data_IF_997910321886
#
_entry.id   IF_997910321886
#
_cell.length_a   1.000
_cell.length_b   1.000
_cell.length_c   1.000
_cell.angle_alpha   90.00
_cell.angle_beta   90.00
_cell.angle_gamma   90.00
#
_symmetry.space_group_name_H-M   'P 1'
#
loop_
_entity.id
_entity.type
_entity.pdbx_description
1 polymer ?
#
# COMPACT_ATOMS: atom_id res chain seq x y z
N UNK A 1 1.25 49.82 -65.59
CA UNK A 1 1.05 49.01 -64.88
C UNK A 1 2.30 47.44 -64.25
N UNK A 2 3.12 48.06 -63.64
CA UNK A 2 4.59 47.11 -63.41
C UNK A 2 4.90 46.75 -61.99
N UNK A 3 4.20 45.45 -61.53
CA UNK A 3 4.48 45.45 -59.95
C UNK A 3 5.67 45.47 -59.37
N UNK A 4 6.02 46.05 -58.58
CA UNK A 4 7.38 45.99 -57.74
C UNK A 4 7.33 45.20 -56.83
N UNK A 5 8.88 44.42 -56.73
CA UNK A 5 9.36 43.55 -56.02
C UNK A 5 9.34 43.72 -54.36
N UNK A 6 9.30 42.65 -54.19
CA UNK A 6 9.84 42.46 -52.41
C UNK A 6 9.84 40.54 -52.28
N UNK A 7 11.33 40.41 -52.59
CA UNK A 7 12.54 39.00 -51.44
C UNK A 7 11.88 38.98 -50.09
N UNK A 8 11.49 38.00 -49.52
CA UNK A 8 11.51 37.64 -47.78
C UNK A 8 12.64 37.07 -47.78
N UNK A 9 14.23 37.48 -47.19
CA UNK A 9 15.08 36.81 -46.74
C UNK A 9 15.33 36.22 -45.89
N UNK A 10 15.10 34.77 -45.37
CA UNK A 10 15.01 33.90 -44.46
C UNK A 10 16.87 34.17 -43.57
N UNK A 11 16.24 34.85 -42.37
CA UNK A 11 17.46 34.69 -41.15
C UNK A 11 17.63 34.11 -40.67
N UNK A 12 18.38 32.73 -41.06
CA UNK A 12 18.48 32.15 -39.77
C UNK A 12 19.99 32.37 -38.49
N UNK A 13 19.06 32.56 -37.30
CA UNK A 13 19.97 33.29 -35.85
C UNK A 13 20.12 32.29 -35.36
N UNK A 14 21.79 32.01 -35.56
CA UNK A 14 22.32 31.24 -35.02
C UNK A 14 22.45 31.44 -33.51
N UNK A 15 21.97 31.07 -32.21
CA UNK A 15 22.13 31.16 -31.11
C UNK A 15 23.53 30.37 -30.67
N UNK A 16 24.45 31.06 -30.37
CA UNK A 16 25.43 30.60 -29.84
C UNK A 16 25.05 30.79 -28.41
N UNK A 17 24.68 29.15 -27.70
CA UNK A 17 24.66 29.09 -26.29
C UNK A 17 26.11 29.10 -25.72
N UNK A 18 26.79 29.78 -24.84
CA UNK A 18 27.93 30.28 -24.25
C UNK A 18 27.57 29.33 -23.31
N UNK A 19 28.39 28.43 -22.58
CA UNK A 19 28.24 27.72 -21.52
C UNK A 19 28.73 28.91 -20.44
N UNK A 20 27.90 29.40 -19.74
CA UNK A 20 28.35 30.33 -18.59
C UNK A 20 27.81 29.50 -17.71
N UNK A 21 28.94 28.61 -16.95
CA UNK A 21 29.05 27.83 -15.76
C UNK A 21 28.71 28.85 -14.59
N UNK A 22 27.46 29.52 -14.55
CA UNK A 22 27.22 30.06 -12.99
C UNK A 22 26.74 29.28 -12.00
N UNK A 23 27.33 28.65 -10.81
CA UNK A 23 26.44 28.06 -9.65
C UNK A 23 26.14 28.95 -8.81
N UNK A 24 24.81 29.86 -9.60
CA UNK A 24 24.00 30.85 -8.33
C UNK A 24 22.98 29.83 -7.64
N UNK A 25 22.89 29.88 -5.80
CA UNK A 25 21.88 29.51 -5.69
C UNK A 25 20.91 29.20 -6.27
N UNK A 26 20.06 28.37 -6.75
CA UNK A 26 18.51 28.29 -7.16
C UNK A 26 17.99 28.90 -5.65
N UNK A 27 17.23 30.16 -5.96
CA UNK A 27 16.45 30.39 -4.57
C UNK A 27 15.40 30.17 -4.44
N UNK A 28 15.00 29.84 -2.94
CA UNK A 28 13.76 28.76 -2.47
C UNK A 28 12.61 28.97 -3.03
N UNK A 29 12.23 30.37 -3.83
CA UNK A 29 11.15 30.78 -4.17
C UNK A 29 11.34 30.31 -5.82
N UNK A 30 12.18 30.09 -6.72
CA UNK A 30 12.06 30.02 -8.03
C UNK A 30 11.60 28.19 -8.10
N UNK A 31 12.42 27.61 -6.82
CA UNK A 31 11.99 26.11 -7.15
C UNK A 31 10.55 25.60 -6.78
N UNK A 32 9.92 26.87 -5.85
CA UNK A 32 8.77 26.70 -5.43
C UNK A 32 7.65 27.19 -6.63
N UNK A 33 7.54 27.89 -6.99
CA UNK A 33 7.28 28.08 -8.99
C UNK A 33 7.23 27.07 -9.58
N UNK A 34 8.30 26.67 -9.87
CA UNK A 34 8.99 25.47 -10.82
C UNK A 34 7.78 24.32 -10.09
N UNK A 35 8.11 23.80 -8.94
CA UNK A 35 7.06 23.17 -8.85
C UNK A 35 6.01 23.01 -8.60
N UNK A 36 4.86 24.33 -8.43
CA UNK A 36 3.65 24.60 -8.29
C UNK A 36 3.11 24.46 -9.59
N UNK A 37 4.17 24.87 -10.74
CA UNK A 37 4.11 24.85 -12.45
C UNK A 37 3.66 23.11 -12.60
N UNK A 38 4.91 22.48 -12.57
CA UNK A 38 5.14 20.77 -12.37
C UNK A 38 4.00 20.17 -11.89
N UNK A 39 2.62 20.04 -11.07
CA UNK A 39 2.09 19.57 -10.43
C UNK A 39 0.36 20.52 -10.94
N UNK A 40 0.65 21.94 -10.96
CA UNK A 40 -0.94 22.80 -11.48
C UNK A 40 -1.98 21.72 -12.27
N UNK A 41 -1.26 20.98 -13.68
CA UNK A 41 -1.59 20.48 -14.32
C UNK A 41 -2.60 19.16 -14.13
N UNK A 42 -2.42 18.37 -12.49
CA UNK A 42 -3.10 17.79 -11.91
C UNK A 42 -3.55 17.81 -11.10
N UNK A 43 -4.25 19.47 -10.94
CA UNK A 43 -5.01 19.89 -9.80
C UNK A 43 -6.47 20.37 -10.30
N UNK A 44 -6.82 19.74 -11.87
CA UNK A 44 -7.80 20.48 -12.91
C UNK A 44 -8.53 18.91 -12.72
N UNK A 45 -9.97 19.24 -12.73
CA UNK A 45 -11.33 18.11 -13.28
C UNK A 45 -12.34 18.71 -13.80
N UNK A 46 -12.96 17.61 -13.98
CA UNK A 46 -14.68 18.11 -14.77
C UNK A 46 -15.21 16.85 -13.97
N UNK A 47 -16.15 17.87 -13.07
CA UNK A 47 -17.31 17.31 -12.16
C UNK A 47 -18.28 16.19 -13.27
N UNK A 48 -18.96 17.13 -14.25
CA UNK A 48 -19.60 16.73 -15.07
C UNK A 48 -18.80 15.45 -16.04
N UNK A 49 -18.14 15.08 -16.07
CA UNK A 49 -17.65 14.12 -16.75
C UNK A 49 -17.99 12.53 -16.67
N UNK A 50 -18.87 11.80 -17.33
CA UNK A 50 -18.57 10.78 -16.90
C UNK A 50 -17.30 9.39 -17.40
N UNK A 51 -16.76 10.29 -17.65
CA UNK A 51 -15.26 9.08 -18.39
C UNK A 51 -14.25 8.20 -16.54
N UNK A 52 -14.70 7.04 -17.21
CA UNK A 52 -14.04 5.76 -15.80
C UNK A 52 -12.93 5.34 -16.69
N UNK A 53 -12.09 4.65 -16.05
CA UNK A 53 -10.82 3.92 -16.15
C UNK A 53 -10.85 2.07 -15.88
N UNK A 54 -10.50 1.20 -16.72
CA UNK A 54 -11.08 0.48 -16.54
C UNK A 54 -9.65 -0.18 -15.91
N UNK A 55 -9.91 -0.93 -14.60
CA UNK A 55 -9.06 -1.72 -13.83
C UNK A 55 -9.33 -3.61 -13.78
N UNK A 56 -9.62 -3.77 -14.18
CA UNK A 56 -9.92 -4.98 -14.34
C UNK A 56 -8.65 -6.09 -14.94
N UNK A 57 -7.38 -5.43 -15.09
CA UNK A 57 -6.53 -6.41 -15.24
C UNK A 57 -5.57 -6.63 -13.59
N UNK A 58 -5.77 -5.38 -13.63
CA UNK A 58 -5.48 -4.62 -11.71
C UNK A 58 -6.09 -5.28 -10.82
N UNK A 59 -7.14 -5.40 -11.32
CA UNK A 59 -8.17 -6.34 -10.25
C UNK A 59 -7.63 -7.49 -10.05
N UNK A 60 -7.38 -8.53 -11.28
CA UNK A 60 -7.47 -9.81 -11.23
C UNK A 60 -6.19 -10.35 -10.04
N UNK A 61 -4.90 -9.27 -10.45
CA UNK A 61 -3.52 -9.48 -9.48
C UNK A 61 -3.79 -9.24 -8.54
N UNK A 62 -5.10 -8.38 -7.90
CA UNK A 62 -5.07 -7.87 -6.48
C UNK A 62 -5.93 -9.05 -6.05
N UNK A 63 -6.60 -9.50 -6.58
CA UNK A 63 -7.46 -10.65 -6.49
C UNK A 63 -7.08 -12.06 -6.09
N UNK A 64 -6.18 -12.22 -6.93
CA UNK A 64 -5.29 -13.79 -7.00
C UNK A 64 -4.11 -13.61 -6.07
N UNK A 65 -3.00 -11.83 -5.48
CA UNK A 65 -2.19 -12.63 -5.00
C UNK A 65 -2.38 -11.69 -3.50
N UNK A 66 -3.47 -11.31 -3.31
CA UNK A 66 -3.87 -10.26 -1.93
C UNK A 66 -4.69 -11.16 -1.09
N UNK A 67 -4.44 -11.50 0.39
CA UNK A 67 -4.97 -12.34 1.25
C UNK A 67 -5.47 -11.00 2.02
N UNK A 68 -7.11 -11.20 1.92
CA UNK A 68 -8.02 -10.09 3.09
C UNK A 68 -7.90 -11.15 4.42
N UNK A 69 -6.97 -10.30 4.98
CA UNK A 69 -7.63 -10.86 6.94
C UNK A 69 -8.83 -9.92 7.69
N UNK A 70 -9.46 -9.23 6.72
CA UNK A 70 -10.21 -8.77 7.71
C UNK A 70 -9.91 -8.42 8.94
N UNK A 71 -11.23 -7.61 9.46
CA UNK A 71 -10.98 -7.19 10.94
C UNK A 71 -10.07 -7.48 12.08
N UNK A 72 -9.15 -6.40 12.70
CA UNK A 72 -8.51 -7.50 13.68
C UNK A 72 -8.69 -7.99 14.99
N UNK A 73 -8.62 -9.26 15.30
CA UNK A 73 -9.32 -9.60 16.77
C UNK A 73 -8.51 -9.02 17.89
N UNK A 74 -8.09 -7.80 17.66
CA UNK A 74 -6.48 -6.98 18.58
C UNK A 74 -6.04 -8.55 19.49
N UNK A 75 -6.04 -9.07 19.19
CA UNK A 75 -5.02 -10.67 19.50
C UNK A 75 -3.79 -10.36 20.02
N UNK A 76 -3.23 -10.85 21.38
CA UNK A 76 -1.71 -10.30 21.44
C UNK A 76 -1.58 -11.79 22.09
N UNK A 77 -0.56 -12.12 21.31
CA UNK A 77 0.15 -13.90 21.30
C UNK A 77 0.82 -13.39 22.97
N UNK A 78 0.90 -13.95 23.71
CA UNK A 78 1.49 -13.92 24.67
C UNK A 78 2.48 -14.32 24.43
N UNK A 79 3.63 -13.88 24.85
CA UNK A 79 5.03 -13.94 25.11
C UNK A 79 5.59 -15.34 26.96
N UNK A 80 5.52 -16.71 26.35
CA UNK A 80 5.87 -17.54 27.00
C UNK A 80 7.43 -17.80 26.61
N UNK A 81 7.92 -17.13 27.96
CA UNK A 81 9.46 -16.99 28.04
C UNK A 81 9.72 -18.62 28.38
N UNK A 82 9.85 -19.76 27.99
CA UNK A 82 10.31 -20.88 28.54
C UNK A 82 11.57 -20.09 28.91
N UNK A 83 11.86 -20.46 30.04
CA UNK A 83 13.28 -20.77 30.68
C UNK A 83 14.04 -21.82 30.99
N UNK A 84 14.57 -21.81 29.29
CA UNK A 84 15.46 -23.32 28.44
C UNK A 84 16.44 -22.67 28.33
N UNK A 85 17.72 -22.12 28.89
CA UNK A 85 19.08 -22.34 28.78
C UNK A 85 19.49 -21.69 27.40
N UNK A 86 19.06 -21.13 26.69
CA UNK A 86 19.22 -20.62 25.54
C UNK A 86 19.08 -19.34 25.37
N UNK A 87 20.47 -18.68 24.72
CA UNK A 87 20.71 -17.42 24.22
C UNK A 87 19.96 -16.69 23.05
N UNK A 88 18.82 -17.46 22.74
CA UNK A 88 17.97 -16.88 21.58
C UNK A 88 17.14 -15.76 22.18
N UNK A 89 17.24 -15.04 22.24
CA UNK A 89 16.51 -13.78 22.07
C UNK A 89 15.04 -13.93 21.05
N UNK A 90 14.24 -14.22 20.76
CA UNK A 90 13.46 -13.63 19.83
C UNK A 90 12.61 -12.14 20.50
N UNK A 91 12.81 -11.23 19.82
CA UNK A 91 11.50 -10.53 19.90
C UNK A 91 10.37 -10.53 19.42
N UNK A 92 9.55 -11.13 19.33
CA UNK A 92 8.56 -10.74 18.62
C UNK A 92 7.98 -9.61 18.86
N UNK A 93 7.76 -9.21 17.73
CA UNK A 93 6.43 -7.78 17.94
C UNK A 93 4.97 -8.39 18.02
N UNK A 94 4.48 -9.09 18.91
CA UNK A 94 3.50 -10.48 18.71
C UNK A 94 2.75 -9.39 18.31
N UNK A 95 1.56 -9.00 18.58
CA UNK A 95 0.30 -7.86 18.30
C UNK A 95 0.11 -8.10 16.74
N UNK A 96 0.98 -7.01 15.98
CA UNK A 96 0.85 -7.05 14.76
C UNK A 96 1.18 -7.57 13.76
N UNK A 97 1.94 -8.55 13.85
CA UNK A 97 2.42 -9.76 13.01
C UNK A 97 1.10 -10.58 12.16
N UNK A 98 -0.08 -11.01 13.29
CA UNK A 98 -1.25 -11.59 12.70
C UNK A 98 -2.00 -10.34 11.75
N UNK A 99 -1.88 -9.37 11.87
CA UNK A 99 -2.64 -8.35 10.94
C UNK A 99 -1.84 -8.11 9.76
N UNK A 100 -3.03 -6.57 9.30
CA UNK A 100 -2.79 -6.65 7.59
C UNK A 100 -3.19 -7.80 6.66
N UNK A 101 -3.85 -6.90 5.70
CA UNK A 101 -3.65 -7.47 4.59
C UNK A 101 -2.23 -8.29 3.92
N UNK A 102 -2.45 -9.66 3.19
CA UNK A 102 -0.97 -10.36 3.28
C UNK A 102 -0.74 -10.10 1.46
N UNK A 103 0.27 -10.11 0.48
CA UNK A 103 0.37 -9.91 -0.59
C UNK A 103 1.71 -11.56 -0.87
N UNK A 104 1.18 -12.16 -2.12
CA UNK A 104 1.95 -13.30 -2.38
C UNK A 104 3.49 -12.68 -2.91
N UNK A 105 4.48 -12.44 -2.54
CA UNK A 105 5.04 -11.84 -3.11
C UNK A 105 6.58 -12.84 -3.27
N UNK A 106 6.26 -14.14 -2.73
CA UNK A 106 7.57 -15.11 -3.45
C UNK A 106 6.85 -15.86 -4.42
N UNK A 107 5.74 -15.82 -5.06
CA UNK A 107 5.56 -16.28 -6.00
C UNK A 107 5.50 -14.97 -7.61
N UNK A 108 5.76 -13.90 -7.23
CA UNK A 108 6.93 -13.13 -8.13
C UNK A 108 8.40 -13.39 -8.00
N UNK A 109 8.75 -14.04 -7.53
CA UNK A 109 10.56 -14.73 -7.27
C UNK A 109 10.59 -14.99 -8.68
N UNK A 110 10.04 -16.46 -8.55
CA UNK A 110 9.96 -17.52 -9.85
C UNK A 110 9.23 -17.61 -11.16
N UNK A 111 8.11 -16.49 -10.91
CA UNK A 111 7.43 -16.84 -12.13
C UNK A 111 7.58 -15.39 -12.71
N UNK A 112 8.54 -15.54 -13.62
CA UNK A 112 9.05 -13.82 -14.62
C UNK A 112 7.28 -13.45 -15.42
N UNK A 113 6.50 -14.27 -15.60
CA UNK A 113 5.06 -13.78 -16.52
C UNK A 113 4.40 -13.14 -15.63
N UNK A 114 4.14 -13.31 -14.01
CA UNK A 114 3.91 -12.51 -12.98
C UNK A 114 4.46 -11.16 -12.88
N UNK A 115 5.69 -10.92 -12.75
CA UNK A 115 6.85 -9.91 -12.58
C UNK A 115 6.10 -9.12 -13.87
N UNK A 116 6.13 -9.48 -14.70
CA UNK A 116 6.28 -8.61 -16.42
C UNK A 116 4.51 -8.08 -16.35
N UNK A 117 3.59 -9.03 -16.04
CA UNK A 117 2.25 -8.80 -15.50
C UNK A 117 2.27 -7.41 -14.50
N UNK A 118 2.71 -7.34 -13.94
CA UNK A 118 2.54 -6.35 -12.83
C UNK A 118 3.44 -5.06 -13.42
N UNK A 119 4.53 -5.23 -13.93
CA UNK A 119 5.22 -4.28 -14.79
C UNK A 119 4.85 -3.49 -15.79
N UNK A 120 3.87 -4.28 -16.45
CA UNK A 120 3.46 -4.17 -17.74
C UNK A 120 1.88 -3.23 -17.18
N UNK A 121 1.33 -3.73 -16.03
CA UNK A 121 0.18 -3.01 -15.58
C UNK A 121 0.35 -1.52 -15.13
N UNK A 122 2.10 -1.54 -14.34
CA UNK A 122 2.67 0.33 -13.76
C UNK A 122 2.82 0.77 -14.74
N UNK A 123 3.36 0.19 -15.43
CA UNK A 123 3.89 1.33 -16.92
C UNK A 123 2.36 2.02 -17.36
N UNK A 124 1.80 1.12 -17.63
CA UNK A 124 0.16 1.56 -18.51
C UNK A 124 -0.53 2.47 -17.91
N UNK A 125 -0.50 2.15 -16.51
CA UNK A 125 -0.81 3.21 -15.25
C UNK A 125 -0.17 4.44 -15.35
N UNK A 126 1.26 4.38 -15.30
CA UNK A 126 1.82 5.77 -15.38
C UNK A 126 2.16 6.37 -16.23
N UNK A 127 2.15 5.74 -17.57
CA UNK A 127 1.97 6.45 -19.14
C UNK A 127 0.29 7.07 -19.90
N UNK A 128 -0.58 6.59 -18.49
CA UNK A 128 -1.70 6.84 -18.62
C UNK A 128 -2.06 8.39 -19.32
N UNK A 129 -1.40 9.27 -18.26
CA UNK A 129 -1.55 11.32 -18.36
C UNK A 129 -0.41 11.63 -19.75
N UNK A 130 0.41 10.67 -20.31
CA UNK A 130 0.84 11.46 -21.70
C UNK A 130 -0.25 10.54 -22.71
N UNK A 131 -0.97 9.92 -22.71
CA UNK A 131 -2.43 9.44 -23.60
C UNK A 131 -3.52 10.68 -23.40
N UNK A 132 -3.89 10.50 -22.32
CA UNK A 132 -4.71 11.43 -21.82
C UNK A 132 -4.97 12.30 -21.21
N UNK A 133 -5.71 13.36 -21.39
CA UNK A 133 -5.84 14.60 -20.48
C UNK A 133 -6.77 14.17 -19.30
N UNK A 134 -6.09 14.19 -18.01
CA UNK A 134 -6.19 13.81 -16.59
C UNK A 134 -7.26 14.62 -16.39
N UNK A 135 -7.29 16.35 -16.76
CA UNK A 135 -8.11 17.17 -16.27
C UNK A 135 -9.64 16.46 -16.91
N UNK A 136 -9.80 16.08 -18.21
CA UNK A 136 -11.00 15.75 -18.16
C UNK A 136 -12.05 14.49 -17.00
N UNK A 137 -11.09 13.74 -16.18
CA UNK A 137 -11.77 13.12 -15.56
C UNK A 137 -12.52 13.76 -14.39
N UNK A 138 -13.84 12.91 -13.77
CA UNK A 138 -14.39 13.91 -12.16
C UNK A 138 -13.47 13.02 -11.04
N UNK A 139 -13.62 13.86 -9.88
CA UNK A 139 -12.73 14.06 -9.21
C UNK A 139 -12.33 12.84 -8.50
N UNK A 140 -13.11 11.88 -8.05
CA UNK A 140 -13.30 10.30 -7.59
C UNK A 140 -12.63 9.55 -9.10
N UNK A 141 -12.72 9.61 -9.71
CA UNK A 141 -11.61 8.74 -10.98
C UNK A 141 -10.46 9.08 -10.85
N UNK A 142 -9.89 10.73 -10.67
CA UNK A 142 -8.46 10.79 -10.24
C UNK A 142 -7.84 10.37 -8.91
N UNK A 143 -8.82 10.56 -7.96
CA UNK A 143 -8.46 9.77 -6.70
C UNK A 143 -8.04 8.09 -6.72
N UNK A 144 -8.71 7.17 -7.36
CA UNK A 144 -8.98 6.17 -8.34
C UNK A 144 -7.69 5.64 -8.56
N UNK A 145 -7.30 6.89 -9.43
CA UNK A 145 -6.54 6.23 -10.32
C UNK A 145 -5.03 7.06 -9.75
N UNK A 146 -5.02 7.62 -8.92
CA UNK A 146 -3.55 8.12 -8.38
C UNK A 146 -3.42 6.66 -7.15
N UNK A 147 -4.83 6.19 -6.22
CA UNK A 147 -4.65 5.23 -5.31
C UNK A 147 -3.88 4.23 -6.30
N UNK A 148 -4.68 3.67 -7.16
CA UNK A 148 -4.15 2.72 -7.73
C UNK A 148 -2.40 2.45 -8.21
N UNK A 149 -2.04 3.65 -8.91
CA UNK A 149 -0.89 3.86 -9.82
C UNK A 149 0.18 3.76 -8.55
N UNK A 150 -0.15 4.55 -7.31
CA UNK A 150 0.63 4.63 -5.98
C UNK A 150 1.13 3.05 -5.94
N UNK A 151 -0.05 1.82 -5.47
CA UNK A 151 -0.40 1.16 -4.43
C UNK A 151 0.44 0.14 -5.50
N UNK A 152 0.26 0.09 -7.04
CA UNK A 152 0.75 -1.18 -7.82
C UNK A 152 2.09 -1.05 -8.19
N UNK A 153 2.56 0.41 -8.14
CA UNK A 153 4.09 1.03 -8.30
C UNK A 153 4.71 0.60 -6.57
N UNK A 154 4.53 0.52 -5.80
CA UNK A 154 4.83 -0.01 -4.61
C UNK A 154 5.16 -1.24 -4.40
N UNK A 155 4.11 -2.56 -5.14
CA UNK A 155 3.97 -3.38 -4.97
C UNK A 155 5.04 -4.04 -6.14
N UNK A 156 4.86 -3.30 -7.46
CA UNK A 156 6.04 -3.75 -8.59
C UNK A 156 7.55 -3.45 -8.02
N UNK A 157 7.95 -2.27 -7.39
CA UNK A 157 9.24 -2.11 -6.63
C UNK A 157 9.28 -3.14 -5.34
N UNK A 158 8.48 -3.70 -4.68
CA UNK A 158 9.26 -4.52 -3.63
C UNK A 158 9.02 -6.43 -4.36
N UNK A 159 8.61 -6.00 -5.33
CA UNK A 159 8.27 -7.60 -5.86
C UNK A 159 10.48 -7.79 -6.92
N UNK A 160 10.63 -6.32 -7.53
CA UNK A 160 11.78 -6.05 -7.91
C UNK A 160 12.77 -6.91 -6.55
N UNK A 161 12.86 -6.10 -5.69
CA UNK A 161 13.62 -6.24 -4.45
C UNK A 161 13.79 -7.28 -3.60
N UNK A 162 12.70 -8.23 -3.90
CA UNK A 162 12.10 -9.61 -2.82
C UNK A 162 13.41 -10.63 -3.70
N UNK A 163 14.46 -10.95 -1.66
CA UNK A 163 13.69 -10.81 -0.67
C UNK A 163 14.21 -10.05 0.00
N UNK A 164 12.87 -9.19 0.27
CA UNK A 164 13.12 -8.00 1.50
C UNK A 164 12.39 -8.10 2.43
N UNK A 165 12.92 -7.98 3.77
CA UNK A 165 11.66 -8.47 5.03
C UNK A 165 11.21 -6.92 5.45
N UNK A 166 11.85 -6.33 5.67
CA UNK A 166 11.51 -5.25 6.39
C UNK A 166 12.27 -4.08 5.76
N UNK A 167 11.30 -2.60 5.66
CA UNK A 167 11.11 -2.03 4.57
C UNK A 167 12.01 -0.38 5.28
N UNK A 168 12.63 -0.59 6.47
CA UNK A 168 12.55 0.37 7.58
C UNK A 168 14.11 1.03 6.57
N UNK A 169 15.10 -0.30 6.23
CA UNK A 169 16.27 0.46 5.86
C UNK A 169 16.36 1.22 4.41
N UNK A 170 14.92 0.92 3.53
CA UNK A 170 14.74 1.45 2.33
C UNK A 170 14.00 2.93 2.35
N UNK A 171 13.26 2.99 3.76
CA UNK A 171 12.69 4.40 3.88
C UNK A 171 13.84 5.56 4.62
N UNK A 172 14.32 4.56 5.60
CA UNK A 172 16.34 5.57 5.92
C UNK A 172 16.93 6.14 5.01
N UNK A 173 16.72 5.34 3.53
CA UNK A 173 17.94 5.63 2.57
C UNK A 173 17.66 7.10 2.08
N UNK A 174 18.94 7.48 1.38
CA UNK A 174 19.06 8.92 0.62
C UNK A 174 19.11 8.70 -0.82
N UNK A 175 18.10 8.98 -1.47
CA UNK A 175 16.28 9.20 -1.48
C UNK A 175 15.81 8.19 -0.87
N UNK A 176 15.01 8.37 -0.35
CA UNK A 176 13.89 7.52 0.15
C UNK A 176 13.36 6.52 -0.40
N UNK A 177 13.11 5.43 -0.18
CA UNK A 177 12.25 4.52 -0.77
C UNK A 177 10.66 5.30 -1.77
N UNK A 178 10.11 6.17 -1.34
CA UNK A 178 8.89 6.67 -1.78
C UNK A 178 9.51 8.16 -2.36
N UNK A 179 10.77 8.54 -1.72
CA UNK A 179 11.46 9.93 -3.06
C UNK A 179 11.76 9.53 -3.93
N UNK A 180 12.08 8.63 -4.43
CA UNK A 180 12.80 7.85 -5.43
C UNK A 180 11.85 8.09 -6.71
N UNK A 181 12.35 8.41 -7.99
CA UNK A 181 11.44 8.72 -9.06
C UNK A 181 11.27 7.55 -9.66
N UNK A 182 10.07 7.15 -10.30
CA UNK A 182 9.24 6.27 -10.50
C UNK A 182 8.29 6.08 -11.41
N UNK A 183 7.87 7.34 -12.17
CA UNK A 183 7.43 7.69 -13.56
C UNK A 183 8.01 9.16 -13.86
N UNK A 184 7.76 8.74 -15.48
CA UNK A 184 7.91 10.32 -16.23
C UNK A 184 6.65 10.85 -17.05
N UNK A 185 6.13 12.50 -16.53
CA UNK A 185 5.49 12.75 -17.28
C UNK A 185 5.60 13.83 -17.69
N UNK A 186 5.62 14.45 -19.33
CA UNK A 186 5.75 15.40 -19.54
C UNK A 186 7.50 15.79 -19.68
N UNK A 187 8.41 15.09 -19.95
CA UNK A 187 9.95 15.17 -19.12
C UNK A 187 10.48 15.59 -18.26
N UNK A 188 8.99 15.40 -17.34
CA UNK A 188 8.94 15.56 -15.32
C UNK A 188 9.46 14.56 -14.79
N UNK A 189 10.10 13.89 -13.97
CA UNK A 189 10.17 12.55 -12.57
C UNK A 189 9.33 13.08 -11.37
N UNK A 190 8.59 11.96 -11.21
CA UNK A 190 7.41 11.72 -10.24
C UNK A 190 7.83 10.78 -9.00
N UNK A 191 7.74 10.92 -7.84
CA UNK A 191 7.81 10.45 -6.91
C UNK A 191 6.37 9.52 -5.98
N UNK A 192 6.41 8.59 -5.52
CA UNK A 192 5.21 7.84 -4.48
C UNK A 192 4.77 9.29 -3.73
N UNK A 193 5.75 10.08 -2.72
CA UNK A 193 5.61 11.02 -2.46
C UNK A 193 5.19 12.27 -3.34
N UNK A 194 5.15 12.38 -4.15
CA UNK A 194 5.05 13.19 -5.51
C UNK A 194 3.24 13.47 -5.84
N UNK A 195 2.79 12.01 -6.05
CA UNK A 195 2.05 11.79 -5.74
C UNK A 195 0.73 11.96 -4.46
N UNK A 196 1.34 11.61 -3.19
CA UNK A 196 0.82 12.07 -2.51
C UNK A 196 0.95 13.61 -1.83
N UNK A 197 1.40 14.01 -1.50
CA UNK A 197 1.52 15.23 -0.89
C UNK A 197 1.75 16.51 -1.39
N UNK A 198 2.11 16.06 -3.04
CA UNK A 198 2.26 17.53 -4.24
C UNK A 198 1.18 17.43 -5.38
N UNK A 199 0.06 16.30 -5.21
CA UNK A 199 -1.10 15.94 -6.20
C UNK A 199 -2.23 15.89 -5.18
N UNK A 200 -1.89 14.63 -4.80
CA UNK A 200 -3.46 14.23 -4.17
C UNK A 200 -4.22 14.99 -3.28
N UNK A 201 -3.06 15.12 -2.12
CA UNK A 201 -3.46 15.77 -0.47
C UNK A 201 -4.20 17.31 -1.32
N UNK A 202 -3.17 18.19 -1.82
CA UNK A 202 -3.84 19.53 -2.27
C UNK A 202 -5.01 19.56 -3.22
N UNK A 203 -5.42 18.75 -4.14
CA UNK A 203 -7.03 18.32 -4.90
C UNK A 203 -7.96 17.96 -3.70
N UNK A 204 -7.64 17.53 -2.98
CA UNK A 204 -8.31 17.07 -1.45
C UNK A 204 -8.97 17.51 -0.22
N UNK A 205 -7.88 19.08 -0.43
CA UNK A 205 -7.92 19.23 0.75
C UNK A 205 -6.70 18.99 1.98
N UNK A 206 -5.98 18.52 1.57
CA UNK A 206 -5.71 17.24 3.12
C UNK A 206 -6.39 16.45 3.45
N UNK A 207 -7.53 16.25 3.31
CA UNK A 207 -8.72 15.33 4.22
C UNK A 207 -7.82 14.03 4.92
N UNK A 208 -7.69 14.15 6.07
CA UNK A 208 -7.36 12.73 6.16
C UNK A 208 -7.44 11.41 6.32
N UNK A 209 -8.89 11.32 5.68
CA UNK A 209 -9.01 10.18 4.86
C UNK A 209 -8.32 9.67 3.53
N UNK A 210 -7.62 10.60 3.17
CA UNK A 210 -6.91 9.62 2.16
C UNK A 210 -5.67 9.24 2.60
N UNK A 211 -5.40 9.71 3.76
CA UNK A 211 -3.91 8.12 4.45
C UNK A 211 -4.40 6.92 4.41
N UNK A 212 -5.38 6.48 4.41
CA UNK A 212 -5.47 4.82 4.33
C UNK A 212 -6.10 4.61 2.99
N UNK A 213 -5.83 5.32 1.77
CA UNK A 213 -5.72 4.78 0.56
C UNK A 213 -4.20 4.27 -0.44
N UNK A 214 -3.25 4.85 0.57
CA UNK A 214 -1.65 4.67 0.56
C UNK A 214 -1.41 3.22 1.15
N UNK A 215 -0.92 2.26 0.46
CA UNK A 215 -0.51 1.10 1.14
C UNK A 215 1.08 1.29 0.43
N UNK A 216 1.64 1.19 1.76
CA UNK A 216 3.17 1.67 1.70
C UNK A 216 4.01 0.32 2.22
N UNK A 217 3.55 -1.03 1.58
CA UNK A 217 4.48 -2.12 1.71
C UNK A 217 4.64 -3.13 3.20
N UNK A 218 4.69 -2.13 3.55
CA UNK A 218 4.75 -3.15 5.54
C UNK A 218 3.28 -2.78 6.12
N UNK A 219 3.57 -4.23 7.34
CA UNK A 219 2.59 -4.23 8.57
C UNK A 219 1.60 -3.46 9.08
N UNK A 220 2.38 -1.96 9.55
CA UNK A 220 2.42 -0.78 10.27
C UNK A 220 1.88 -0.07 8.98
N UNK A 221 1.20 -0.02 7.83
CA UNK A 221 0.68 0.77 7.35
C UNK A 221 -0.63 0.29 6.57
N UNK A 222 -1.67 1.20 6.40
CA UNK A 222 -3.37 0.61 5.84
C UNK A 222 -3.39 -0.41 4.63
N UNK A 223 -3.75 -0.77 4.76
CA UNK A 223 -4.24 -2.36 3.94
C UNK A 223 -4.17 -1.92 2.71
N UNK A 224 -3.65 -2.79 2.05
CA UNK A 224 -3.49 -3.02 0.93
C UNK A 224 -5.00 -3.83 0.24
N UNK A 225 -5.73 -3.70 -0.44
CA UNK A 225 -7.25 -4.25 -0.85
C UNK A 225 -6.75 -4.95 -1.74
N UNK A 226 -7.74 -6.22 -1.94
CA UNK A 226 -7.87 -7.29 -3.17
C UNK A 226 -8.47 -6.61 -4.26
N UNK A 227 -9.02 -5.47 -4.23
CA UNK A 227 -9.54 -4.68 -5.16
C UNK A 227 -9.21 -3.74 -5.59
N UNK A 228 -9.17 -3.25 -6.87
CA UNK A 228 -8.79 -2.00 -6.89
C UNK A 228 -9.71 -0.86 -6.58
N UNK A 229 -9.37 0.59 -6.67
CA UNK A 229 -10.00 1.39 -6.23
C UNK A 229 -10.56 2.10 -7.73
N UNK A 230 -11.96 2.51 -7.86
CA UNK A 230 -12.89 3.07 -8.51
C UNK A 230 -13.12 4.69 -7.87
N UNK A 231 -13.80 5.27 -8.86
CA UNK A 231 -14.42 6.26 -8.96
C UNK A 231 -16.33 6.06 -7.85
N UNK A 232 -16.85 5.01 -8.14
CA UNK A 232 -17.47 4.18 -8.03
C UNK A 232 -17.52 3.71 -6.13
N UNK A 233 -16.48 3.32 -5.66
CA UNK A 233 -15.79 2.65 -4.74
C UNK A 233 -14.78 3.44 -3.70
N UNK A 234 -14.33 4.26 -3.92
CA UNK A 234 -13.11 5.03 -3.40
C UNK A 234 -13.26 5.61 -2.06
N UNK A 235 -14.59 6.63 -2.34
CA UNK A 235 -14.41 6.97 -0.68
C UNK A 235 -14.59 6.13 0.32
N UNK A 236 -15.82 4.95 -0.22
CA UNK A 236 -16.09 3.71 0.96
C UNK A 236 -15.24 2.93 1.32
N UNK A 237 -14.21 2.64 0.18
CA UNK A 237 -13.04 1.96 0.44
C UNK A 237 -12.26 2.41 1.57
N UNK A 238 -11.95 3.63 1.38
CA UNK A 238 -11.25 4.35 2.26
C UNK A 238 -11.82 4.46 3.43
N UNK A 239 -12.86 4.70 3.87
CA UNK A 239 -13.41 4.89 5.18
C UNK A 239 -13.28 3.36 5.99
N UNK A 240 -13.85 2.18 4.79
CA UNK A 240 -13.45 0.46 5.60
C UNK A 240 -12.03 0.41 6.02
N UNK A 241 -11.24 1.12 5.17
CA UNK A 241 -9.85 0.85 5.34
C UNK A 241 -9.83 1.56 6.43
N UNK A 242 -10.25 3.08 6.88
CA UNK A 242 -9.52 3.73 7.98
C UNK A 242 -9.87 3.10 8.92
N UNK A 243 -11.18 2.57 9.22
CA UNK A 243 -11.83 1.83 10.05
C UNK A 243 -10.83 0.77 10.53
N UNK A 244 -10.65 -0.33 9.73
CA UNK A 244 -10.12 -1.48 9.98
C UNK A 244 -8.37 -1.08 10.42
N UNK A 245 -7.93 -0.35 9.49
CA UNK A 245 -6.42 0.33 10.83
C UNK A 245 -6.96 0.82 12.09
N UNK A 246 -7.54 1.92 12.11
CA UNK A 246 -7.40 2.52 13.67
C UNK A 246 -8.21 1.56 14.43
N UNK A 247 -8.99 0.57 14.16
CA UNK A 247 -9.31 -0.38 15.16
C UNK A 247 -8.45 -1.91 14.86
N UNK A 248 -7.11 -1.73 14.44
CA UNK A 248 -5.66 -2.69 14.71
C UNK A 248 -5.10 -2.22 16.02
N UNK A 249 -4.25 -3.28 16.10
CA UNK A 249 -2.83 -3.29 16.93
C UNK A 249 -1.75 -2.93 16.69
N UNK A 250 -2.34 -2.26 15.13
CA UNK A 250 -1.25 -1.40 14.20
C UNK A 250 -1.57 0.20 13.81
N UNK A 251 -3.56 0.50 14.54
CA UNK A 251 -3.44 1.59 13.86
C UNK A 251 -3.76 2.72 15.35
N UNK A 252 -4.80 2.17 16.28
CA UNK A 252 -4.64 2.69 17.92
C UNK A 252 -4.89 1.34 18.30
N UNK A 253 -4.07 1.81 19.87
CA UNK A 253 -4.71 0.78 21.10
C UNK A 253 -4.73 2.21 22.13
N UNK A 254 -6.38 2.06 22.56
CA UNK A 254 -6.58 2.55 23.91
C UNK A 254 -6.09 2.03 25.32
N UNK A 255 -5.60 3.11 25.88
CA UNK A 255 -4.76 2.67 27.13
C UNK A 255 -5.55 3.74 28.37
N UNK A 256 -6.03 3.27 29.37
CA UNK A 256 -6.36 4.15 30.73
C UNK A 256 -5.74 5.49 30.80
N UNK A 257 -4.49 6.19 30.27
CA UNK A 257 -3.89 7.18 30.57
C UNK A 257 -3.55 7.66 28.96
N UNK A 258 -3.39 6.70 27.95
CA UNK A 258 -2.63 7.36 27.00
C UNK A 258 -3.52 6.78 25.55
N UNK A 259 -3.36 7.02 24.50
CA UNK A 259 -3.87 6.48 23.32
C UNK A 259 -2.55 6.18 22.41
N UNK A 260 -1.99 4.92 22.73
CA UNK A 260 -0.74 4.83 21.64
C UNK A 260 -1.63 4.08 20.13
N UNK A 261 -0.33 4.96 19.15
CA UNK A 261 -1.06 5.12 17.92
C UNK A 261 0.03 5.14 16.72
N UNK A 262 -0.16 4.60 15.52
CA UNK A 262 0.71 4.36 14.55
C UNK A 262 2.11 5.79 14.59
N UNK A 263 3.00 5.03 14.19
CA UNK A 263 4.12 5.85 13.95
C UNK A 263 4.13 6.73 12.53
N UNK A 264 3.24 5.84 11.83
CA UNK A 264 2.47 6.35 10.43
C UNK A 264 2.08 7.77 10.78
N UNK A 265 1.61 8.35 11.61
CA UNK A 265 0.82 9.71 11.84
C UNK A 265 1.90 10.80 11.95
N UNK A 266 2.87 10.65 12.15
CA UNK A 266 4.05 11.59 12.87
C UNK A 266 4.82 12.12 10.86
N UNK A 267 4.53 11.18 10.02
CA UNK A 267 4.92 11.49 8.97
C UNK A 267 4.03 12.35 7.88
N UNK A 268 2.15 11.73 8.44
CA UNK A 268 1.47 12.46 8.14
C UNK A 268 0.70 13.89 8.50
N UNK A 269 1.79 14.32 9.32
CA UNK A 269 1.37 15.58 9.77
C UNK A 269 0.86 16.74 9.17
N UNK A 270 0.94 16.41 7.80
CA UNK A 270 0.57 17.64 6.54
C UNK A 270 -0.79 17.40 6.97
N UNK A 271 -1.54 16.13 6.77
CA UNK A 271 -2.96 16.37 7.09
C UNK A 271 -3.96 16.60 8.30
N UNK A 272 -3.47 17.24 9.36
CA UNK A 272 -3.72 17.72 10.78
C UNK A 272 -2.74 18.98 10.74
N UNK A 273 -3.60 20.52 10.55
CA UNK A 273 -3.06 21.56 11.10
C UNK A 273 -2.81 21.92 12.48
N UNK A 274 -3.39 21.24 13.36
CA UNK A 274 -3.11 21.46 14.77
C UNK A 274 -3.03 19.51 15.22
N UNK A 275 -1.60 19.08 14.84
CA UNK A 275 -1.52 18.02 14.63
C UNK A 275 -2.11 16.68 15.75
N UNK A 276 -1.81 16.99 17.04
CA UNK A 276 -2.30 15.92 18.36
C UNK A 276 -4.07 16.31 18.50
N UNK A 277 -4.49 17.07 18.38
CA UNK A 277 -5.54 17.71 18.62
C UNK A 277 -7.04 16.89 17.38
N UNK A 278 -6.65 17.41 15.89
CA UNK A 278 -6.96 16.54 14.88
C UNK A 278 -6.96 15.03 14.38
N UNK A 279 -6.09 14.58 14.75
CA UNK A 279 -5.65 13.30 15.22
C UNK A 279 -6.27 12.51 15.72
N UNK A 280 -6.56 12.97 17.28
CA UNK A 280 -7.98 12.90 18.65
C UNK A 280 -8.98 12.70 18.01
N UNK A 281 -9.50 13.58 17.34
CA UNK A 281 -10.88 13.84 16.75
C UNK A 281 -10.97 13.07 15.47
N UNK A 282 -10.12 12.76 14.20
CA UNK A 282 -9.71 12.17 13.25
C UNK A 282 -10.06 10.52 14.03
N UNK A 283 -8.98 9.76 14.85
CA UNK A 283 -9.11 8.95 15.86
C UNK A 283 -10.86 7.94 16.38
N UNK A 284 -11.26 9.51 17.20
CA UNK A 284 -12.49 9.17 17.38
C UNK A 284 -13.69 8.98 17.08
N UNK A 285 -14.20 9.47 15.68
CA UNK A 285 -14.48 9.48 14.61
C UNK A 285 -14.87 8.00 13.68
N UNK A 286 -13.27 7.14 14.21
CA UNK A 286 -13.05 5.92 13.42
C UNK A 286 -13.38 4.89 14.23
N UNK A 287 -13.40 4.95 15.57
CA UNK A 287 -13.06 4.01 17.00
C UNK A 287 -15.08 3.19 16.82
N UNK A 288 -14.62 2.00 16.89
CA UNK A 288 -15.70 1.37 17.09
C UNK A 288 -15.89 1.09 18.48
N UNK A 289 -17.25 1.88 18.94
CA UNK A 289 -17.17 1.54 20.76
C UNK A 289 -17.69 0.26 20.95
N UNK A 290 -17.06 -0.33 22.42
CA UNK A 290 -17.17 -1.22 23.13
C UNK A 290 -17.10 -0.83 24.14
N UNK A 291 -17.40 -1.60 24.89
CA UNK A 291 -17.80 -1.58 26.42
C UNK A 291 -16.51 -0.74 27.53
N UNK A 292 -15.11 -1.46 26.96
CA UNK A 292 -13.80 -1.05 27.33
C UNK A 292 -12.85 -0.05 26.26
N UNK A 293 -13.35 0.52 25.75
CA UNK A 293 -12.83 1.54 24.51
C UNK A 293 -13.40 2.57 24.24
N UNK A 294 -14.35 3.48 25.01
CA UNK A 294 -15.70 4.08 24.76
C UNK A 294 -14.72 5.51 24.20
N UNK A 295 -13.70 5.81 24.36
CA UNK A 295 -12.94 7.26 23.92
C UNK A 295 -11.40 7.44 23.60
N UNK A 296 -10.76 8.07 22.57
CA UNK A 296 -9.41 8.01 22.85
C UNK A 296 -9.38 9.24 23.30
N UNK A 297 -8.29 8.79 24.36
CA UNK A 297 -7.33 9.96 25.46
C UNK A 297 -6.85 10.80 24.47
N UNK A 298 -6.79 12.00 24.67
CA UNK A 298 -5.70 12.77 23.85
C UNK A 298 -4.66 12.52 23.75
N UNK A 299 -3.71 12.27 25.06
CA UNK A 299 -2.74 11.81 25.44
C UNK A 299 -2.54 11.13 24.35
N UNK A 300 -1.58 10.77 23.48
CA UNK A 300 -0.99 10.17 22.29
C UNK A 300 0.15 9.91 22.11
N UNK A 301 0.38 8.52 21.97
CA UNK A 301 1.78 8.19 22.12
C UNK A 301 2.13 7.26 20.76
N UNK A 302 2.89 7.77 20.28
CA UNK A 302 3.58 7.23 18.45
C UNK A 302 4.18 6.29 19.02
N UNK A 303 4.10 4.97 19.22
CA UNK A 303 4.88 3.88 19.72
C UNK A 303 4.35 2.58 18.60
N UNK A 304 3.27 2.48 18.36
CA UNK A 304 2.44 1.48 17.05
C UNK A 304 3.84 1.04 15.74
N UNK A 305 4.50 0.58 15.61
CA UNK A 305 5.45 0.38 14.14
C UNK A 305 5.40 -0.87 14.42
N UNK A 306 5.45 -1.29 12.48
CA UNK A 306 6.04 -2.51 12.16
C UNK A 306 6.53 -2.37 10.61
N UNK A 307 7.80 -2.52 10.87
CA UNK A 307 7.89 -2.26 9.01
C UNK A 307 8.38 -3.53 7.85
N UNK A 308 7.81 -4.59 8.71
CA UNK A 308 8.55 -6.20 8.20
C UNK A 308 7.27 -6.09 7.15
N UNK A 309 7.52 -6.32 5.28
CA UNK A 309 6.81 -6.29 4.64
C UNK A 309 5.51 -7.34 4.53
N UNK A 310 4.43 -7.05 3.77
CA UNK A 310 3.33 -7.63 4.28
C UNK A 310 3.57 -8.95 3.41
N UNK A 311 4.16 -9.77 3.61
CA UNK A 311 4.66 -11.18 2.91
C UNK A 311 3.58 -12.13 3.85
N UNK A 312 2.95 -13.22 3.05
CA UNK A 312 2.51 -14.53 3.57
C UNK A 312 3.45 -15.40 4.25
N UNK A 313 4.78 -15.29 3.72
CA UNK A 313 5.01 -16.74 4.00
C UNK A 313 6.25 -16.05 5.33
N UNK A 314 6.53 -14.61 5.61
CA UNK A 314 7.58 -14.32 6.03
C UNK A 314 8.99 -14.64 5.81
N UNK A 315 9.97 -13.75 5.29
CA UNK A 315 11.08 -13.96 4.74
C UNK A 315 11.69 -14.38 5.48
N UNK A 316 12.11 -15.81 5.59
CA UNK A 316 12.69 -16.30 6.65
C UNK A 316 14.46 -16.19 6.18
N UNK A 317 15.67 -16.45 6.82
CA UNK A 317 17.25 -16.50 6.60
C UNK A 317 17.70 -17.34 6.63
N UNK A 318 17.66 -18.20 5.67
CA UNK A 318 18.69 -19.86 5.84
C UNK A 318 19.61 -19.57 6.79
N UNK A 319 19.47 -19.69 8.25
CA UNK A 319 19.99 -19.54 9.32
C UNK A 319 21.00 -21.11 8.87
N UNK A 320 22.01 -20.90 8.48
CA UNK A 320 22.92 -22.36 8.24
C UNK A 320 23.09 -22.69 6.86
N UNK A 321 24.25 -23.20 5.93
CA UNK A 321 24.15 -23.56 4.80
C UNK A 321 23.41 -25.19 4.53
N UNK A 322 22.15 -24.75 3.45
CA UNK A 322 20.83 -25.78 3.45
C UNK A 322 20.10 -25.49 2.86
N UNK A 323 19.74 -25.72 1.90
CA UNK A 323 18.62 -25.45 0.57
C UNK A 323 17.42 -25.78 1.78
N UNK A 324 16.93 -25.09 2.38
CA UNK A 324 15.32 -25.19 2.67
C UNK A 324 14.36 -24.34 1.73
N UNK A 325 14.25 -25.12 0.94
CA UNK A 325 13.03 -24.61 -0.27
C UNK A 325 11.56 -24.88 0.77
N UNK A 326 10.94 -23.95 1.07
CA UNK A 326 9.25 -24.13 1.64
C UNK A 326 8.90 -24.39 0.28
N UNK A 327 8.28 -26.06 0.41
CA UNK A 327 7.15 -25.87 -1.08
C UNK A 327 6.00 -25.06 -0.41
N UNK A 328 5.47 -24.10 -1.59
CA UNK A 328 4.07 -24.02 -1.65
C UNK A 328 2.85 -23.92 -1.00
N UNK A 329 3.10 -22.07 -0.13
CA UNK A 329 1.52 -22.30 0.93
C UNK A 329 0.28 -22.61 0.23
N UNK A 330 0.29 -23.15 -1.16
CA UNK A 330 -1.19 -23.56 -1.66
C UNK A 330 -1.35 -24.39 -0.95
N UNK A 331 -0.42 -25.57 -0.67
CA UNK A 331 -0.53 -27.27 0.38
C UNK A 331 -0.90 -26.99 1.69
N UNK A 332 -0.77 -25.90 2.26
CA UNK A 332 -1.12 -24.98 3.65
C UNK A 332 -2.27 -24.88 3.59
N UNK A 333 -3.13 -23.75 2.96
CA UNK A 333 -4.69 -24.03 2.06
C UNK A 333 -5.36 -25.11 1.69
N UNK A 334 -4.91 -26.40 1.63
CA UNK A 334 -5.44 -27.24 0.78
C UNK A 334 -5.68 -28.32 2.42
N UNK A 335 -5.77 -28.36 3.17
CA UNK A 335 -5.85 -28.59 4.78
C UNK A 335 -5.30 -30.68 5.06
N UNK A 336 -4.13 -31.04 3.87
CA UNK A 336 -3.43 -32.52 4.46
C UNK A 336 -1.91 -31.86 5.31
N UNK A 337 -2.25 -32.50 5.94
CA UNK A 337 -1.18 -32.89 6.88
C UNK A 337 -0.36 -31.85 7.82
N UNK A 338 -0.14 -32.46 9.35
CA UNK A 338 0.31 -31.90 10.41
C UNK A 338 1.50 -32.10 10.49
N UNK A 339 2.25 -32.63 9.32
CA UNK A 339 3.54 -33.20 9.40
C UNK A 339 4.46 -32.58 8.56
N UNK A 340 5.46 -31.55 8.55
CA UNK A 340 6.21 -31.03 7.30
C UNK A 340 7.35 -32.71 7.12
N UNK A 341 7.03 -33.22 5.69
CA UNK A 341 7.92 -34.05 5.33
C UNK A 341 7.89 -33.51 3.49
N UNK A 342 9.37 -32.79 3.17
CA UNK A 342 9.75 -32.50 1.68
C UNK A 342 9.80 -34.49 1.26
N UNK A 343 9.13 -34.79 0.19
CA UNK A 343 9.50 -35.69 -0.86
C UNK A 343 10.58 -35.18 -1.52
N UNK A 344 11.83 -34.68 -1.72
CA UNK A 344 12.86 -35.13 -2.98
C UNK A 344 13.69 -36.28 -2.32
N UNK A 345 14.01 -36.69 -3.88
CA UNK A 345 14.96 -37.79 -3.99
C UNK A 345 16.21 -37.54 -3.21
N UNK A 346 16.72 -38.25 -2.09
CA UNK A 346 17.69 -38.71 -1.36
C UNK A 346 18.03 -37.42 -0.56
N UNK A 347 17.14 -37.19 0.54
CA UNK A 347 18.15 -36.28 1.91
C UNK A 347 16.42 -35.98 2.63
N UNK A 348 15.63 -36.77 3.59
CA UNK A 348 15.32 -36.32 4.88
C UNK A 348 15.48 -35.02 5.51
N UNK A 349 15.36 -33.65 5.19
CA UNK A 349 15.99 -32.75 5.93
C UNK A 349 14.37 -31.60 6.52
N UNK A 350 14.10 -31.86 7.66
CA UNK A 350 13.06 -31.27 8.16
C UNK A 350 13.53 -29.58 8.57
N UNK A 351 12.99 -29.00 7.58
CA UNK A 351 13.39 -27.47 8.29
C UNK A 351 12.60 -26.75 9.31
N UNK A 352 12.59 -26.26 10.87
CA UNK A 352 11.73 -25.73 11.53
C UNK A 352 11.27 -24.34 11.35
N UNK A 353 10.09 -24.47 11.03
CA UNK A 353 8.92 -22.99 10.87
C UNK A 353 9.19 -22.85 12.65
N UNK A 354 9.14 -20.91 12.56
CA UNK A 354 8.91 -20.69 13.83
C UNK A 354 7.68 -20.80 14.28
N UNK A 355 7.41 -20.56 15.88
CA UNK A 355 6.05 -20.51 15.87
C UNK A 355 5.63 -19.48 15.97
N UNK A 356 5.77 -18.09 15.75
CA UNK A 356 5.05 -16.51 15.37
C UNK A 356 4.86 -17.40 13.89
N UNK A 357 5.73 -18.11 13.22
CA UNK A 357 4.97 -18.24 11.59
C UNK A 357 3.82 -19.49 11.22
N UNK A 358 4.00 -20.10 12.29
CA UNK A 358 2.94 -21.08 12.08
C UNK A 358 1.57 -20.75 12.75
N UNK A 359 1.86 -19.42 13.87
CA UNK A 359 0.25 -18.80 14.39
C UNK A 359 -0.14 -17.75 13.58
N UNK A 360 0.70 -17.18 12.32
CA UNK A 360 0.26 -16.38 11.16
C UNK A 360 -0.12 -17.38 10.32
N UNK A 361 0.53 -18.24 9.97
CA UNK A 361 -0.02 -19.49 8.80
C UNK A 361 -1.58 -19.78 9.08
N UNK A 362 -1.67 -20.51 10.38
CA UNK A 362 -2.79 -20.95 11.19
C UNK A 362 -4.21 -19.82 11.01
N UNK A 363 -3.87 -18.46 11.44
CA UNK A 363 -4.79 -17.36 11.19
C UNK A 363 -5.09 -17.07 9.76
N UNK A 364 -4.01 -17.06 9.12
CA UNK A 364 -4.27 -16.72 7.60
C UNK A 364 -5.08 -17.66 6.80
N UNK A 365 -5.02 -19.46 7.06
CA UNK A 365 -6.02 -19.91 6.87
C UNK A 365 -7.12 -20.26 7.48
N UNK A 366 -7.38 -19.89 8.35
CA UNK A 366 -8.64 -19.45 9.53
C UNK A 366 -9.14 -18.76 8.44
N UNK A 367 -8.83 -17.05 8.35
CA UNK A 367 -9.37 -16.38 7.76
C UNK A 367 -9.81 -16.60 6.22
N UNK A 368 -9.06 -16.85 5.29
CA UNK A 368 -9.33 -17.28 4.31
C UNK A 368 -10.54 -18.37 4.38
N UNK A 369 -10.70 -19.76 5.40
CA UNK A 369 -11.81 -20.34 5.50
C UNK A 369 -13.08 -19.69 5.56
N UNK A 370 -12.87 -18.66 6.74
CA UNK A 370 -13.84 -17.77 7.27
C UNK A 370 -14.68 -16.47 6.08
N UNK A 371 -13.64 -16.28 5.09
CA UNK A 371 -14.33 -15.67 3.93
C UNK A 371 -14.87 -16.31 2.98
N UNK A 372 -14.00 -17.48 2.54
CA UNK A 372 -14.32 -17.80 1.05
C UNK A 372 -15.92 -19.38 1.97
N UNK A 373 -15.81 -19.28 3.06
CA UNK A 373 -16.85 -20.71 3.81
C UNK A 373 -18.37 -19.90 3.60
N UNK A 374 -18.46 -18.69 3.67
CA UNK A 374 -19.64 -17.70 3.57
C UNK A 374 -20.60 -18.37 2.41
N UNK A 375 -21.15 -19.52 2.37
CA UNK A 375 -22.08 -19.27 1.35
C UNK A 375 -23.50 -18.92 1.39
N UNK A 376 -23.61 -17.36 0.85
CA UNK A 376 -24.46 -16.64 0.77
C UNK A 376 -25.97 -17.51 -0.45
N UNK A 377 -26.91 -17.88 1.11
CA UNK A 377 -27.77 -18.29 0.87
C UNK A 377 -28.65 -17.34 -0.52
N UNK A 378 -28.67 -17.22 -1.30
CA UNK A 378 -29.27 -16.57 -2.18
C UNK A 378 -30.99 -17.06 -2.53
N UNK A 379 -32.05 -16.80 -1.80
CA UNK A 379 -33.47 -16.15 -1.95
C UNK A 379 -33.92 -18.20 -2.15
N UNK A 380 -34.01 -18.78 -0.76
CA UNK A 380 -35.12 -19.68 -0.98
C UNK A 380 -36.42 -19.34 -1.78
N UNK A 381 -36.77 -19.97 -2.69
CA UNK A 381 -37.81 -19.57 -3.10
C UNK A 381 -39.34 -19.93 -2.07
N UNK A 382 -39.99 -19.13 -2.24
CA UNK A 382 -41.37 -19.42 -1.25
C UNK A 382 -41.84 -20.38 -1.69
N UNK A 383 -41.93 -20.93 -0.48
CA UNK A 383 -42.50 -22.29 -0.25
C UNK A 383 -43.71 -21.60 -0.63
N UNK A 384 -44.74 -22.13 -1.88
CA UNK A 384 -46.00 -21.87 -2.21
C UNK A 384 -45.98 -23.19 -1.61
N UNK A 385 -47.74 -22.56 -0.13
CA UNK A 385 -48.43 -23.52 0.33
C UNK A 385 -49.52 -23.87 -0.51
N UNK A 386 -49.25 -25.17 -0.74
CA UNK A 386 -50.21 -25.97 -1.14
C UNK A 386 -51.28 -26.11 -0.65
N UNK A 387 -52.51 -26.08 -0.03
CA UNK A 387 -53.72 -26.28 0.65
C UNK A 387 -53.58 -27.83 0.12
N UNK A 388 -53.67 -28.57 1.63
CA UNK A 388 -54.71 -29.58 1.66
C UNK A 388 -54.98 -30.31 2.91
#
# INVERSE_FOLDING_TARGET
>A
MKSAIKTIALTTSLILVTACNSTAPINKTAITAINQEKFSQFHQYDENSTITLDYTGYGQILSASVIDLGMSDRYRITSHTTTIGTHLSSSPKPSTATEANRFYYDSYKDNPKMRQALQVIQKNMADLPNKINLSNLPKSELLAYWFNLYNVTVLNELVQQYPVKNLSKLINEEPSFFDKPRFNFNGNQYSLNDIEYNIVAPLFNNDPLLIYGYYRGYIGSPNLLNYPYTAKNVFTALTNNAVQFVNSNRGSVIDTHSTRVSSLYLEKKNYFPNFEEDLADHLQSLVIQEPDKDQVVQNLSFSLDNYDITDILGTDVAYGGGNAVVVDPSIVALGWDKTFTTYGNHLTKAGTVSTLRREILKKITQKYYEVNSRVEIKDLPDKESTEN
#
